data_IF_813489514559
#
_entry.id   IF_813489514559
#
_cell.length_a   1.000
_cell.length_b   1.000
_cell.length_c   1.000
_cell.angle_alpha   90.00
_cell.angle_beta   90.00
_cell.angle_gamma   90.00
#
_symmetry.space_group_name_H-M   'P 1'
#
loop_
_entity.id
_entity.type
_entity.pdbx_description
1 polymer ?
#
# COMPACT_ATOMS: atom_id res chain seq x y z
N UNK A 1 1.96 10.61 1.33
CA UNK A 1 0.46 10.19 1.14
C UNK A 1 0.15 10.10 2.94
N UNK A 2 -0.93 10.49 3.62
CA UNK A 2 -1.12 10.25 4.61
C UNK A 2 -2.63 10.58 5.40
N UNK A 3 -2.48 9.18 6.27
CA UNK A 3 -4.02 9.05 6.77
C UNK A 3 -4.28 9.33 8.33
N UNK A 4 -4.44 10.41 8.58
CA UNK A 4 -4.82 10.62 10.07
C UNK A 4 -5.81 10.02 10.51
N UNK A 5 -5.73 9.26 12.10
CA UNK A 5 -6.51 8.24 12.52
C UNK A 5 -7.69 8.88 13.97
N UNK A 6 -7.02 9.91 14.46
CA UNK A 6 -7.62 10.52 15.54
C UNK A 6 -9.05 11.14 14.96
N UNK A 7 -9.76 11.68 16.49
CA UNK A 7 -11.35 11.99 16.12
C UNK A 7 -11.21 13.30 15.17
N UNK A 8 -12.53 13.29 14.05
CA UNK A 8 -13.41 12.18 14.23
C UNK A 8 -13.29 10.89 13.34
N UNK A 9 -12.52 10.14 13.08
CA UNK A 9 -12.24 8.72 12.26
C UNK A 9 -12.43 7.89 13.63
N UNK A 10 -13.24 6.81 12.50
CA UNK A 10 -13.56 5.49 13.37
C UNK A 10 -13.22 4.36 12.90
N UNK A 11 -13.23 3.02 14.15
CA UNK A 11 -12.21 2.17 13.17
C UNK A 11 -13.19 1.44 12.06
N UNK A 12 -12.60 1.06 10.87
CA UNK A 12 -13.24 0.91 9.68
C UNK A 12 -12.97 2.18 8.19
N UNK A 13 -13.36 2.77 8.98
CA UNK A 13 -13.27 4.34 8.42
C UNK A 13 -11.74 4.05 7.33
N UNK A 14 -11.70 4.51 6.00
CA UNK A 14 -10.86 3.98 4.76
C UNK A 14 -10.72 5.40 4.06
N UNK A 15 -9.43 5.27 3.29
CA UNK A 15 -8.87 6.54 2.70
C UNK A 15 -8.03 5.84 1.34
N UNK A 16 -8.49 6.26 0.41
CA UNK A 16 -7.73 5.33 -0.98
C UNK A 16 -7.23 6.24 -1.89
N UNK A 17 -6.02 6.00 -2.71
CA UNK A 17 -5.12 6.66 -3.32
C UNK A 17 -5.45 6.21 -4.44
N UNK A 18 -5.79 6.78 -5.63
CA UNK A 18 -6.14 5.95 -6.70
C UNK A 18 -4.75 6.71 -7.87
N UNK A 19 -3.92 5.56 -8.33
CA UNK A 19 -3.45 5.82 -9.63
C UNK A 19 -4.41 6.23 -10.41
N UNK A 20 -3.77 7.41 -11.55
CA UNK A 20 -3.88 7.33 -13.22
C UNK A 20 -3.71 6.21 -13.51
N UNK A 21 -4.32 5.05 -15.05
CA UNK A 21 -4.72 4.04 -15.57
C UNK A 21 -2.79 4.09 -16.03
N UNK A 22 -2.61 2.91 -15.59
CA UNK A 22 -1.02 2.48 -16.44
C UNK A 22 -1.18 0.96 -17.39
N UNK A 23 0.10 1.29 -18.28
CA UNK A 23 -0.12 -0.30 -19.23
C UNK A 23 1.28 -1.00 -18.68
N UNK A 24 1.22 -2.11 -18.60
CA UNK A 24 2.51 -3.27 -18.19
C UNK A 24 2.16 -4.20 -18.88
N UNK A 25 2.49 -4.76 -20.09
CA UNK A 25 2.27 -5.53 -21.04
C UNK A 25 2.73 -7.14 -20.64
N UNK A 26 4.09 -6.96 -19.82
CA UNK A 26 5.07 -7.73 -19.33
C UNK A 26 4.86 -7.81 -17.33
N UNK A 27 3.88 -7.13 -16.73
CA UNK A 27 3.58 -7.27 -15.84
C UNK A 27 4.92 -6.31 -14.50
N UNK A 28 4.86 -5.97 -13.57
CA UNK A 28 5.85 -5.12 -12.77
C UNK A 28 6.16 -5.34 -11.42
N UNK A 29 7.10 -4.71 -11.02
CA UNK A 29 7.35 -4.33 -9.67
C UNK A 29 6.81 -3.07 -8.83
N UNK A 30 5.46 -2.89 -7.79
CA UNK A 30 5.40 -1.77 -7.52
C UNK A 30 6.34 -1.68 -6.23
N UNK A 31 7.11 -0.48 -6.10
CA UNK A 31 7.99 -0.18 -5.38
C UNK A 31 7.19 0.93 -4.10
N UNK A 32 7.20 1.11 -2.75
CA UNK A 32 6.80 1.70 -1.85
C UNK A 32 7.44 1.84 -0.58
N UNK A 33 7.71 3.29 -0.09
CA UNK A 33 7.63 3.30 1.43
C UNK A 33 6.17 3.38 2.24
N UNK A 34 6.30 2.92 3.06
CA UNK A 34 5.63 3.42 4.52
C UNK A 34 6.08 3.35 5.37
N UNK A 35 5.47 3.91 6.52
CA UNK A 35 4.99 4.15 8.04
C UNK A 35 3.74 3.49 8.44
N UNK A 36 3.88 2.77 9.51
CA UNK A 36 2.75 2.11 10.44
C UNK A 36 3.23 1.95 11.65
N UNK A 37 3.40 2.96 12.52
CA UNK A 37 3.97 2.79 13.92
C UNK A 37 2.56 2.92 15.04
N UNK A 38 2.27 2.08 15.58
CA UNK A 38 1.27 2.16 16.31
C UNK A 38 0.31 0.83 17.02
N UNK A 39 0.05 0.88 18.27
CA UNK A 39 -0.37 -0.22 19.04
C UNK A 39 -1.92 -0.40 18.65
N UNK A 40 -2.60 0.42 17.61
CA UNK A 40 -3.78 0.09 17.23
C UNK A 40 -3.77 0.30 16.03
N UNK A 41 -2.73 0.31 15.29
CA UNK A 41 -2.56 0.51 13.78
C UNK A 41 -3.41 -0.48 12.49
N UNK A 42 -3.99 0.40 12.12
CA UNK A 42 -4.70 -0.43 11.07
C UNK A 42 -4.51 -1.42 10.08
N UNK A 43 -5.13 -1.02 9.00
CA UNK A 43 -4.55 -1.68 7.35
C UNK A 43 -4.34 -1.34 6.31
N UNK A 44 -2.86 -1.46 5.30
CA UNK A 44 -2.50 -1.00 4.52
C UNK A 44 -3.06 -2.03 3.11
N UNK A 45 -3.55 -1.85 2.24
CA UNK A 45 -3.95 -2.87 1.19
C UNK A 45 -3.60 -2.17 -0.29
N UNK A 46 -3.00 -2.71 -0.96
CA UNK A 46 -2.84 -2.31 -2.43
C UNK A 46 -3.71 -3.44 -3.46
N UNK A 47 -4.89 -2.58 -4.27
CA UNK A 47 -5.70 -3.38 -5.14
C UNK A 47 -5.24 -3.06 -6.09
N UNK A 48 -5.65 -3.79 -7.54
CA UNK A 48 -5.29 -3.84 -8.69
C UNK A 48 -6.85 -3.70 -9.31
N UNK A 49 -7.43 -2.78 -10.48
CA UNK A 49 -7.95 -2.66 -11.04
C UNK A 49 -7.79 -2.76 -12.50
N UNK A 50 -8.02 -3.84 -13.37
CA UNK A 50 -8.01 -3.89 -14.96
C UNK A 50 -9.41 -3.86 -15.63
N UNK A 51 -10.21 -2.63 -15.01
CA UNK A 51 -11.54 -2.67 -15.55
C UNK A 51 -12.78 -3.71 -15.65
N UNK A 52 -11.82 -4.96 -15.70
CA UNK A 52 -12.90 -6.33 -15.29
C UNK A 52 -13.07 -6.90 -14.20
N UNK A 53 -12.03 -6.65 -12.66
CA UNK A 53 -11.93 -6.80 -11.73
C UNK A 53 -11.09 -6.08 -11.06
N UNK A 54 -11.44 -6.16 -9.96
CA UNK A 54 -10.37 -5.95 -8.65
C UNK A 54 -9.75 -7.10 -8.26
N UNK A 55 -8.44 -6.69 -8.08
CA UNK A 55 -7.61 -7.89 -7.43
C UNK A 55 -6.97 -7.25 -6.13
N UNK A 56 -6.81 -7.32 -4.66
CA UNK A 56 -6.22 -7.29 -4.04
C UNK A 56 -4.68 -8.17 -4.22
N UNK A 57 -3.40 -7.14 -4.09
CA UNK A 57 -2.01 -8.09 -4.45
C UNK A 57 -1.48 -8.15 -3.42
N UNK A 58 -1.61 -6.99 -2.79
CA UNK A 58 -0.52 -6.86 -1.05
C UNK A 58 -1.70 -6.62 0.22
N UNK A 59 -1.28 -7.15 1.37
CA UNK A 59 -1.79 -6.24 2.70
C UNK A 59 -1.00 -6.42 4.05
N UNK A 60 -1.02 -5.46 4.44
CA UNK A 60 -0.39 -5.42 6.17
C UNK A 60 -1.54 -5.18 6.89
N UNK A 61 -1.20 -5.42 8.28
CA UNK A 61 -1.94 -4.57 8.96
C UNK A 61 -1.07 -4.61 10.76
N UNK A 62 -1.32 -3.91 11.30
CA UNK A 62 -1.47 -3.92 12.73
C UNK A 62 0.34 -3.32 12.58
N UNK A 63 1.25 -3.04 13.58
CA UNK A 63 2.60 -2.34 13.68
C UNK A 63 3.48 -2.96 13.05
N UNK A 64 4.08 -2.28 12.15
CA UNK A 64 5.57 -2.62 11.46
C UNK A 64 6.81 -1.78 12.29
N UNK A 65 6.37 -1.40 13.23
CA UNK A 65 7.87 -0.85 13.77
C UNK A 65 7.91 0.36 13.63
N UNK A 66 8.92 1.02 13.98
CA UNK A 66 9.26 2.88 13.98
C UNK A 66 9.57 3.61 12.79
N UNK A 67 9.96 2.25 11.96
CA UNK A 67 10.76 2.79 11.02
C UNK A 67 10.07 2.69 9.52
N UNK A 68 10.73 3.82 8.56
CA UNK A 68 10.01 3.64 7.18
C UNK A 68 10.51 1.97 6.74
N UNK A 69 9.51 1.51 6.08
CA UNK A 69 9.26 -0.08 5.83
C UNK A 69 9.34 -0.15 3.92
N UNK A 70 10.19 -0.63 3.89
CA UNK A 70 10.68 -0.88 1.36
C UNK A 70 9.57 -1.82 1.27
N UNK A 71 8.58 -1.77 0.61
CA UNK A 71 7.43 -3.00 -0.23
C UNK A 71 7.86 -3.11 -1.71
N UNK A 72 7.76 -4.17 -1.70
CA UNK A 72 7.70 -4.68 -2.94
C UNK A 72 6.77 -5.71 -3.37
N UNK A 73 6.05 -5.23 -4.24
CA UNK A 73 4.75 -6.11 -4.60
C UNK A 73 4.73 -6.26 -6.41
N UNK A 74 4.63 -7.51 -6.69
CA UNK A 74 3.87 -8.47 -7.92
C UNK A 74 2.98 -7.60 -8.84
N UNK A 75 3.14 -6.96 -9.94
CA UNK A 75 1.58 -6.65 -9.87
C UNK A 75 1.54 -7.23 -11.53
N UNK A 76 0.69 -8.06 -12.22
CA UNK A 76 0.42 -9.13 -12.96
C UNK A 76 0.67 -8.31 -14.27
N UNK A 77 0.64 -8.98 -15.43
CA UNK A 77 0.58 -8.40 -16.86
C UNK A 77 -0.66 -8.05 -16.95
N UNK A 78 -1.13 -6.25 -17.76
CA UNK A 78 -2.01 -6.16 -18.20
C UNK A 78 -2.11 -4.65 -18.97
N UNK A 79 -3.05 -4.77 -20.15
CA UNK A 79 -2.86 -3.84 -21.03
C UNK A 79 -3.10 -2.38 -20.11
N UNK A 80 -4.10 -2.66 -19.35
CA UNK A 80 -4.61 -1.46 -18.84
C UNK A 80 -5.28 -1.40 -17.09
N UNK A 81 -4.72 -1.00 -16.09
CA UNK A 81 -5.06 -0.84 -15.14
C UNK A 81 -4.68 0.12 -13.92
N UNK A 82 -4.97 0.53 -12.61
CA UNK A 82 -5.27 1.65 -11.71
C UNK A 82 -4.46 0.76 -10.46
N UNK A 83 -4.00 1.12 -9.97
CA UNK A 83 -3.53 0.77 -8.40
C UNK A 83 -4.20 1.63 -7.61
N UNK A 84 -4.38 0.82 -6.45
CA UNK A 84 -5.42 2.07 -5.37
C UNK A 84 -4.60 1.43 -4.00
N UNK A 85 -4.32 2.43 -3.24
CA UNK A 85 -3.69 1.84 -2.00
C UNK A 85 -4.72 2.86 -0.92
N UNK A 86 -5.31 1.40 -0.10
CA UNK A 86 -6.51 1.71 0.88
C UNK A 86 -5.96 1.64 2.19
N UNK A 87 -5.72 2.61 2.65
CA UNK A 87 -5.50 2.74 4.56
C UNK A 87 -6.59 2.71 5.53
N UNK A 88 -6.81 1.27 6.24
CA UNK A 88 -7.89 1.60 6.62
C UNK A 88 -7.78 1.86 8.13
N UNK A 89 -8.72 2.69 8.71
CA UNK A 89 -8.50 3.08 10.22
C UNK A 89 -8.49 1.95 11.26
N UNK A 90 -7.46 1.67 12.43
CA UNK A 90 -7.82 0.26 13.59
C UNK A 90 -8.50 0.72 14.55
N UNK A 91 -8.58 0.44 15.49
CA UNK A 91 -9.12 0.09 16.56
C UNK A 91 -8.43 1.53 17.66
N UNK A 92 -8.24 3.03 17.25
CA UNK A 92 -7.58 3.76 17.79
C UNK A 92 -6.43 4.79 17.15
N UNK A 93 -6.27 6.09 17.76
CA UNK A 93 -5.73 7.31 17.01
C UNK A 93 -4.63 6.38 17.25
N UNK A 94 -4.08 5.85 17.45
CA UNK A 94 -2.33 5.43 16.42
C UNK A 94 -2.11 4.39 15.97
N UNK A 95 -3.45 5.00 14.68
CA UNK A 95 -3.07 4.07 13.06
C UNK A 95 -2.85 5.18 12.12
N UNK A 96 -1.88 6.11 12.51
CA UNK A 96 -1.94 6.91 11.76
C UNK A 96 -0.83 6.14 10.62
N UNK A 97 -1.07 6.47 9.56
CA UNK A 97 -0.40 5.61 8.43
C UNK A 97 0.39 6.56 7.10
N UNK A 98 1.43 6.42 6.61
CA UNK A 98 2.08 7.19 5.33
C UNK A 98 2.33 6.34 4.46
N UNK A 99 2.24 6.61 3.54
CA UNK A 99 3.16 6.21 1.97
C UNK A 99 4.01 7.36 1.36
N UNK A 100 5.19 7.09 0.98
CA UNK A 100 5.82 7.80 -0.22
C UNK A 100 6.74 7.07 -1.03
N UNK A 101 7.63 7.91 -2.10
CA UNK A 101 8.34 7.15 -2.37
C UNK A 101 8.29 5.91 -3.71
N UNK A 102 6.49 5.74 -4.31
CA UNK A 102 6.03 4.83 -5.08
C UNK A 102 6.85 5.00 -6.21
N UNK A 103 6.64 4.13 -6.77
CA UNK A 103 7.46 4.03 -7.75
C UNK A 103 7.02 2.19 -8.50
N UNK A 104 6.98 1.83 -10.03
CA UNK A 104 6.72 0.75 -10.69
C UNK A 104 8.04 0.74 -11.56
N UNK A 105 8.17 -0.60 -11.50
CA UNK A 105 9.47 -1.01 -12.18
C UNK A 105 8.77 -2.28 -13.62
N UNK A 106 9.32 -2.27 -14.34
CA UNK A 106 9.10 -3.67 -15.67
C UNK A 106 9.73 -4.71 -14.62
N UNK A 107 9.18 -5.56 -15.07
CA UNK A 107 9.37 -6.92 -14.77
C UNK A 107 9.33 -7.50 -12.88
N UNK A 108 9.11 -8.74 -12.62
CA UNK A 108 8.79 -9.15 -11.40
C UNK A 108 9.79 -8.41 -10.38
N UNK A 109 9.42 -8.75 -9.22
CA UNK A 109 10.08 -8.25 -8.11
C UNK A 109 11.33 -9.17 -7.65
N UNK A 110 12.59 -8.68 -7.22
CA UNK A 110 13.73 -9.25 -7.61
C UNK A 110 14.23 -9.64 -5.93
N UNK A 111 13.65 -9.89 -5.00
CA UNK A 111 13.76 -10.11 -3.66
C UNK A 111 12.34 -10.08 -2.66
N UNK A 112 12.54 -11.13 -1.85
CA UNK A 112 11.70 -11.42 -0.54
C UNK A 112 12.46 -10.55 0.60
N UNK A 113 12.17 -9.11 1.35
CA UNK A 113 12.65 -9.16 2.29
C UNK A 113 13.21 -7.45 2.43
N UNK A 114 12.75 -6.52 3.56
CA UNK A 114 12.87 -5.52 3.72
C UNK A 114 14.32 -5.13 3.88
N UNK A 115 14.20 -3.95 3.00
CA UNK A 115 15.38 -2.90 3.36
C UNK A 115 15.09 -2.14 4.31
N UNK A 116 15.18 -2.29 5.80
CA UNK A 116 15.28 -1.24 6.81
C UNK A 116 16.68 -0.64 6.96
N UNK A 117 16.34 0.38 6.48
CA UNK A 117 17.58 1.59 6.73
C UNK A 117 17.87 1.08 8.17
N UNK A 118 19.07 1.29 8.51
CA UNK A 118 19.80 0.99 9.28
C UNK A 118 20.69 2.41 9.75
#
# INVERSE_FOLDING_TARGET
>A
MYTEASAPRVPGDSAQLVTTPYSSPQGGCLNFWSNMYGATMGTLNVIMNNGASSTKLWSRSGNQGPNWQLWQVSVPASANYTIMFEGIVGNGFTSDMAIDDVSVTAGSCTLPGEKSLT
#
